data_IF_864102787133
#
_entry.id   IF_864102787133
#
_cell.length_a   1.000
_cell.length_b   1.000
_cell.length_c   1.000
_cell.angle_alpha   90.00
_cell.angle_beta   90.00
_cell.angle_gamma   90.00
#
_symmetry.space_group_name_H-M   'P 1'
#
loop_
_entity.id
_entity.type
_entity.pdbx_description
1 polymer ?
#
# COMPACT_ATOMS: atom_id res chain seq x y z
N UNK A 1 35.90 15.36 15.11
CA UNK A 1 35.02 15.35 13.91
C UNK A 1 35.51 14.17 13.27
N UNK A 2 36.43 13.43 13.16
CA UNK A 2 37.12 12.59 11.24
C UNK A 2 36.39 11.36 11.79
N UNK A 3 36.75 11.18 13.27
CA UNK A 3 36.07 9.85 13.28
C UNK A 3 34.37 9.42 13.25
N UNK A 4 33.70 10.50 13.37
CA UNK A 4 32.32 10.50 12.89
C UNK A 4 31.98 10.61 11.48
N UNK A 5 32.86 11.00 10.56
CA UNK A 5 33.16 11.07 9.18
C UNK A 5 33.33 9.53 8.25
N UNK A 6 34.09 9.11 9.06
CA UNK A 6 34.67 7.43 8.77
C UNK A 6 33.68 6.26 9.28
N UNK A 7 32.71 6.71 10.86
CA UNK A 7 31.77 5.91 11.31
C UNK A 7 30.93 5.89 10.32
N UNK A 8 30.55 7.33 9.53
CA UNK A 8 28.67 7.37 8.59
C UNK A 8 29.25 6.59 7.80
N UNK A 9 30.31 7.33 6.94
CA UNK A 9 30.63 6.34 5.77
C UNK A 9 30.90 5.07 5.78
N UNK A 10 30.87 4.28 6.85
CA UNK A 10 31.47 2.63 6.79
C UNK A 10 29.76 2.14 7.33
N UNK A 11 29.03 2.65 7.84
CA UNK A 11 27.51 2.26 7.85
C UNK A 11 27.17 3.11 7.10
N UNK A 12 27.07 3.76 5.87
CA UNK A 12 26.20 3.81 4.50
C UNK A 12 26.85 3.10 3.42
N UNK A 13 28.33 2.74 3.61
CA UNK A 13 28.80 1.48 2.44
C UNK A 13 27.96 0.21 2.99
N UNK A 14 28.42 0.20 4.17
CA UNK A 14 27.72 -1.19 4.47
C UNK A 14 25.92 -1.50 4.31
N UNK A 15 25.50 -0.28 4.30
CA UNK A 15 23.79 -0.27 4.63
C UNK A 15 23.46 -0.61 2.81
N UNK A 16 23.79 0.63 1.87
CA UNK A 16 24.39 0.24 0.28
C UNK A 16 24.00 -0.99 -0.49
N UNK A 17 25.81 -1.80 0.48
CA UNK A 17 26.39 -3.03 0.12
C UNK A 17 25.39 -4.13 0.35
N UNK A 18 24.66 -4.21 1.47
CA UNK A 18 23.36 -4.74 2.13
C UNK A 18 22.10 -4.44 1.36
N UNK A 19 21.57 -3.12 1.01
CA UNK A 19 20.93 -2.95 0.15
C UNK A 19 20.80 -3.99 -1.32
N UNK A 20 21.94 -3.80 -1.97
CA UNK A 20 21.78 -4.20 -3.46
C UNK A 20 22.05 -5.81 -3.17
N UNK A 21 22.40 -6.42 -2.16
CA UNK A 21 23.04 -7.96 -2.13
C UNK A 21 21.77 -8.72 -1.86
N UNK A 22 20.64 -7.88 -0.66
CA UNK A 22 19.52 -8.47 -0.23
C UNK A 22 18.16 -7.94 -1.36
N UNK A 23 18.62 -8.04 -2.53
CA UNK A 23 17.50 -7.51 -4.01
C UNK A 23 16.82 -6.39 -3.49
N UNK A 24 17.26 -5.36 -2.61
CA UNK A 24 16.75 -4.09 -2.20
C UNK A 24 15.91 -3.23 -2.84
N UNK A 25 16.34 -3.15 -4.61
CA UNK A 25 15.79 -2.38 -5.46
C UNK A 25 14.64 -2.98 -5.86
N UNK A 26 14.50 -4.45 -6.08
CA UNK A 26 13.72 -5.29 -6.84
C UNK A 26 12.21 -5.35 -5.41
N UNK A 27 12.85 -5.73 -4.41
CA UNK A 27 11.81 -5.45 -2.91
C UNK A 27 10.96 -4.11 -2.95
N UNK A 28 11.75 -2.78 -3.26
CA UNK A 28 11.30 -1.73 -3.00
C UNK A 28 10.32 -1.25 -4.17
N UNK A 29 10.40 -1.52 -4.94
CA UNK A 29 9.63 -1.36 -6.98
C UNK A 29 8.47 -2.94 -6.34
N UNK A 30 8.77 -3.66 -5.83
CA UNK A 30 7.45 -4.89 -5.61
C UNK A 30 6.98 -3.92 -4.61
N UNK A 31 6.76 -3.79 -3.54
CA UNK A 31 6.08 -2.94 -2.28
C UNK A 31 5.59 -1.64 -3.11
N UNK A 32 6.25 -0.91 -3.58
CA UNK A 32 5.61 0.33 -4.63
C UNK A 32 4.32 -0.20 -5.38
N UNK A 33 5.03 -1.01 -6.48
CA UNK A 33 3.56 -1.17 -7.19
C UNK A 33 2.26 -2.03 -6.66
N UNK A 34 2.85 -3.16 -5.85
CA UNK A 34 1.92 -3.63 -5.09
C UNK A 34 0.61 -2.77 -3.79
N UNK A 35 1.47 -1.28 -3.34
CA UNK A 35 1.10 -0.55 -2.74
C UNK A 35 -0.14 -0.09 -3.53
N UNK A 36 0.62 1.17 -4.75
CA UNK A 36 -0.35 1.43 -5.76
C UNK A 36 -1.53 0.55 -6.54
N UNK A 37 -1.37 -0.35 -6.34
CA UNK A 37 -2.67 -1.55 -7.05
C UNK A 37 -3.67 -1.81 -5.88
N UNK A 38 -3.43 -1.32 -5.04
CA UNK A 38 -4.48 -2.03 -3.51
C UNK A 38 -5.05 -0.33 -3.53
N UNK A 39 -4.32 0.53 -3.63
CA UNK A 39 -5.20 2.21 -3.35
C UNK A 39 -6.36 2.18 -4.40
N UNK A 40 -6.34 1.94 -5.70
CA UNK A 40 -7.82 1.67 -6.33
C UNK A 40 -9.04 1.38 -5.57
N UNK A 41 -8.52 -0.45 -5.57
CA UNK A 41 -9.64 -1.17 -4.38
C UNK A 41 -10.37 -0.23 -2.77
N UNK A 42 -9.44 0.01 -2.45
CA UNK A 42 -9.09 0.96 -1.17
C UNK A 42 -10.34 1.61 -1.08
N UNK A 43 -9.83 2.34 -2.20
CA UNK A 43 -10.71 4.31 -2.15
C UNK A 43 -12.20 3.86 -2.63
N UNK A 44 -12.39 2.62 -3.76
CA UNK A 44 -13.78 2.40 -3.80
C UNK A 44 -14.04 1.20 -3.02
N UNK A 45 -13.17 0.45 -2.31
CA UNK A 45 -14.10 0.39 -0.55
C UNK A 45 -14.82 1.43 0.22
N UNK A 46 -13.90 2.46 0.36
CA UNK A 46 -13.97 3.28 1.44
C UNK A 46 -15.21 4.43 1.15
N UNK A 47 -15.15 4.83 -0.13
CA UNK A 47 -16.33 5.61 -0.52
C UNK A 47 -17.29 5.25 -0.71
N UNK A 48 -17.54 4.13 -1.06
CA UNK A 48 -18.90 3.17 -1.14
C UNK A 48 -19.36 2.85 0.65
N UNK A 49 -18.13 2.37 1.46
CA UNK A 49 -18.77 2.21 2.62
C UNK A 49 -19.34 4.05 3.48
N UNK A 50 -18.68 4.95 3.04
CA UNK A 50 -19.33 6.54 3.09
C UNK A 50 -20.30 6.51 2.75
N UNK A 51 -20.49 5.90 1.56
CA UNK A 51 -22.01 6.34 1.10
C UNK A 51 -23.03 5.37 1.67
N UNK A 52 -22.72 4.31 1.55
CA UNK A 52 -23.67 3.25 2.73
C UNK A 52 -23.65 4.22 3.96
N UNK A 53 -23.27 4.44 4.72
CA UNK A 53 -23.09 5.08 6.08
C UNK A 53 -23.78 6.33 5.86
N UNK A 54 -24.30 6.81 4.44
CA UNK A 54 -24.75 8.37 4.98
C UNK A 54 -23.46 9.36 4.85
N UNK A 55 -22.12 8.95 4.87
CA UNK A 55 -21.32 10.29 5.40
C UNK A 55 -20.59 10.66 3.91
N UNK A 56 -21.11 10.73 2.71
CA UNK A 56 -20.39 11.36 1.53
C UNK A 56 -19.91 12.68 1.50
N UNK A 57 -20.33 13.65 2.64
CA UNK A 57 -19.79 14.66 2.93
C UNK A 57 -18.17 14.53 3.34
N UNK A 58 -17.86 13.37 3.71
CA UNK A 58 -16.84 13.40 4.55
C UNK A 58 -15.41 12.66 3.37
N UNK A 59 -16.10 11.81 2.69
CA UNK A 59 -15.45 11.35 1.29
C UNK A 59 -14.56 12.24 0.31
N UNK A 60 -15.66 13.27 0.18
CA UNK A 60 -15.44 14.26 -0.60
C UNK A 60 -14.13 14.62 -0.02
N UNK A 61 -14.12 15.20 0.89
CA UNK A 61 -13.00 15.95 1.56
C UNK A 61 -11.88 14.81 1.84
N UNK A 62 -12.29 13.37 2.23
CA UNK A 62 -10.84 12.82 2.16
C UNK A 62 -9.90 12.50 1.03
N UNK A 63 -11.06 13.10 -0.07
CA UNK A 63 -10.15 12.71 -1.10
C UNK A 63 -9.28 13.97 -1.29
N UNK A 64 -10.14 14.90 -1.52
CA UNK A 64 -9.22 16.16 -1.30
C UNK A 64 -7.86 16.39 -0.90
N UNK A 65 -7.83 15.86 0.92
CA UNK A 65 -6.75 15.60 1.43
C UNK A 65 -5.75 15.00 1.51
N UNK A 66 -5.92 13.85 0.82
CA UNK A 66 -5.07 13.21 0.15
C UNK A 66 -4.42 13.48 -1.01
N UNK A 67 -4.72 13.63 -2.05
CA UNK A 67 -4.67 14.36 -3.43
C UNK A 67 -3.93 15.78 -3.21
N UNK A 68 -4.51 16.65 -2.63
CA UNK A 68 -4.10 17.59 -2.87
C UNK A 68 -2.62 18.37 -2.51
N UNK A 69 -2.00 17.36 -1.73
CA UNK A 69 0.01 17.17 -2.01
C UNK A 69 0.28 16.49 -3.24
N UNK A 70 -0.74 15.67 -3.98
CA UNK A 70 -0.08 15.28 -5.73
C UNK A 70 0.45 15.77 -6.40
N UNK A 71 1.30 15.55 -7.45
CA UNK A 71 0.86 16.30 -8.61
C UNK A 71 -0.30 16.37 -9.24
N UNK A 72 -0.92 17.32 -9.87
CA UNK A 72 -2.30 17.34 -10.53
C UNK A 72 -2.71 16.50 -11.49
N UNK A 73 -1.19 15.49 -12.60
CA UNK A 73 -1.74 15.07 -13.59
C UNK A 73 -1.60 13.43 -12.96
N UNK A 74 -1.44 13.14 -11.85
CA UNK A 74 -1.58 12.29 -10.98
C UNK A 74 -2.94 11.84 -10.52
N UNK A 75 -3.09 13.20 -9.92
CA UNK A 75 -4.09 13.45 -9.16
C UNK A 75 -5.87 13.53 -9.29
N UNK A 76 -5.83 13.78 -10.79
CA UNK A 76 -6.76 13.71 -11.58
C UNK A 76 -7.47 13.01 -12.03
N UNK A 77 -7.22 11.73 -12.48
CA UNK A 77 -7.39 10.71 -12.71
C UNK A 77 -8.05 9.75 -11.46
N UNK A 78 -7.50 10.03 -10.50
CA UNK A 78 -7.45 9.21 -9.50
C UNK A 78 -8.99 9.62 -9.08
N UNK A 79 -8.93 10.85 -8.48
CA UNK A 79 -10.29 11.72 -7.78
C UNK A 79 -11.01 11.75 -8.72
N UNK A 80 -11.33 11.41 -9.85
CA UNK A 80 -12.78 11.62 -10.99
C UNK A 80 -13.04 10.27 -11.43
N UNK A 81 -12.33 8.83 -10.95
CA UNK A 81 -12.92 7.74 -10.55
C UNK A 81 -13.27 7.42 -9.03
N UNK A 82 -12.99 7.85 -8.52
CA UNK A 82 -13.54 7.97 -7.13
C UNK A 82 -15.13 8.96 -6.90
N UNK A 83 -15.29 9.78 -7.75
CA UNK A 83 -16.43 10.46 -7.45
C UNK A 83 -17.04 9.84 -8.43
N UNK A 84 -17.02 9.30 -9.56
CA UNK A 84 -17.69 8.63 -10.51
C UNK A 84 -18.49 7.37 -9.91
N UNK A 85 -17.56 6.56 -8.92
CA UNK A 85 -17.85 5.81 -8.01
C UNK A 85 -19.11 5.89 -6.31
N UNK A 86 -18.55 7.46 -5.93
CA UNK A 86 -19.56 8.36 -4.73
C UNK A 86 -21.11 8.93 -5.63
N UNK A 87 -21.17 8.98 -6.67
CA UNK A 87 -21.82 9.24 -7.88
C UNK A 87 -23.09 7.74 -7.54
N UNK A 88 -22.67 7.08 -8.15
CA UNK A 88 -23.88 5.39 -8.53
C UNK A 88 -23.49 4.76 -7.20
N UNK A 89 -24.92 5.02 -6.32
CA UNK A 89 -25.08 4.09 -5.75
C UNK A 89 -25.22 2.89 -6.02
N UNK A 90 -24.45 1.71 -6.24
CA UNK A 90 -24.91 -0.02 -6.41
C UNK A 90 -24.54 -0.60 -5.45
N UNK A 91 -25.89 -1.36 -4.80
CA UNK A 91 -24.70 -2.00 -3.79
C UNK A 91 -24.51 -3.46 -3.71
N UNK A 92 -24.24 -3.80 -4.56
CA UNK A 92 -23.06 -4.77 -5.29
C UNK A 92 -21.73 -4.08 -5.23
N UNK A 93 -21.40 -2.81 -5.35
CA UNK A 93 -20.49 -2.27 -5.43
C UNK A 93 -19.67 -2.50 -3.78
N UNK A 94 -20.27 -2.33 -3.24
CA UNK A 94 -20.02 -2.63 -1.93
C UNK A 94 -19.16 -3.80 -1.22
N UNK A 95 -19.78 -5.23 -1.89
CA UNK A 95 -19.61 -6.59 -1.60
C UNK A 95 -18.32 -6.62 -2.53
N UNK A 96 -18.00 -6.31 -3.92
CA UNK A 96 -17.14 -6.27 -4.35
C UNK A 96 -15.74 -5.58 -4.27
N UNK A 97 -16.07 -4.26 -3.86
CA UNK A 97 -15.14 -3.24 -3.00
C UNK A 97 -14.85 -3.89 -1.99
N UNK A 98 -15.28 -4.62 -1.45
CA UNK A 98 -14.54 -5.25 0.32
C UNK A 98 -14.02 -6.43 -0.45
N UNK A 99 -13.70 -7.53 -1.16
CA UNK A 99 -13.05 -8.51 -1.57
C UNK A 99 -12.42 -7.91 -2.48
N UNK A 100 -12.18 -7.14 -2.93
CA UNK A 100 -10.81 -6.46 -4.27
C UNK A 100 -10.20 -5.96 -3.12
N UNK A 101 -10.42 -4.71 -2.21
CA UNK A 101 -9.83 -4.12 -1.03
C UNK A 101 -8.65 -4.96 -0.30
N UNK A 102 -9.48 -6.23 0.01
CA UNK A 102 -8.68 -7.29 0.83
C UNK A 102 -8.34 -8.24 0.50
N UNK A 103 -8.08 -8.31 -0.86
CA UNK A 103 -7.27 -9.44 -1.74
C UNK A 103 -5.95 -8.38 -2.02
N UNK A 104 -6.16 -7.58 -2.57
CA UNK A 104 -5.28 -6.17 -3.10
C UNK A 104 -4.35 -5.98 -1.96
N UNK A 105 -4.80 -5.25 -0.42
CA UNK A 105 -4.31 -5.21 0.74
C UNK A 105 -3.10 -6.38 0.97
N UNK A 106 -4.09 -7.84 1.70
CA UNK A 106 -3.32 -8.69 1.44
C UNK A 106 -2.12 -8.83 0.87
N UNK A 107 -2.15 -8.72 -0.68
CA UNK A 107 -0.56 -8.70 -1.26
C UNK A 107 0.35 -7.90 -0.79
N UNK A 108 -0.14 -6.38 -0.24
CA UNK A 108 0.29 -5.46 0.05
C UNK A 108 1.05 -6.40 1.33
N UNK A 109 0.66 -6.86 2.26
CA UNK A 109 1.36 -7.19 3.40
C UNK A 109 2.30 -8.24 2.96
N UNK A 110 1.94 -9.12 2.49
CA UNK A 110 2.82 -10.16 1.79
C UNK A 110 3.93 -9.49 1.09
N UNK A 111 3.68 -8.41 0.06
CA UNK A 111 4.92 -8.00 -0.40
C UNK A 111 5.62 -7.45 0.75
N UNK A 112 5.10 -6.66 2.00
CA UNK A 112 6.06 -5.46 2.85
C UNK A 112 6.57 -6.88 3.65
N UNK A 113 5.89 -8.34 4.21
CA UNK A 113 6.86 -9.55 4.63
C UNK A 113 7.82 -10.19 3.91
N UNK A 114 7.68 -10.21 2.82
CA UNK A 114 8.82 -10.92 1.68
C UNK A 114 10.16 -10.20 1.65
N UNK A 115 9.85 -8.52 1.92
CA UNK A 115 11.07 -7.28 1.90
C UNK A 115 11.51 -7.22 2.97
N UNK A 116 10.82 -7.84 4.24
CA UNK A 116 11.24 -7.25 6.01
C UNK A 116 12.33 -8.56 6.12
N UNK A 117 11.62 -9.87 5.37
CA UNK A 117 12.08 -10.96 5.74
C UNK A 117 13.67 -11.31 5.02
N UNK A 118 13.89 -10.55 3.76
CA UNK A 118 14.59 -10.34 3.00
C UNK A 118 15.83 -9.69 3.97
N UNK A 119 15.23 -8.04 4.43
CA UNK A 119 16.53 -7.28 4.58
C UNK A 119 16.64 -7.69 6.13
N UNK A 120 15.69 -8.49 7.13
CA UNK A 120 16.25 -8.86 8.01
C UNK A 120 16.88 -10.38 8.19
N UNK A 121 17.31 -11.00 6.70
CA UNK A 121 17.96 -12.47 6.74
C UNK A 121 16.85 -13.27 7.34
N UNK A 122 15.17 -13.16 7.29
CA UNK A 122 14.82 -14.29 7.87
C UNK A 122 14.21 -15.31 6.80
N UNK A 123 14.47 -16.67 7.82
CA UNK A 123 13.87 -17.60 6.55
C UNK A 123 12.27 -17.97 6.50
N UNK A 124 11.57 -17.34 5.44
CA UNK A 124 10.07 -17.75 5.51
C UNK A 124 9.97 -18.83 5.54
N UNK A 125 9.63 -19.80 6.75
CA UNK A 125 8.77 -21.35 7.26
C UNK A 125 7.51 -21.68 7.40
N UNK A 126 6.76 -20.55 7.38
CA UNK A 126 5.22 -20.61 7.57
C UNK A 126 4.53 -21.00 6.37
N UNK A 127 3.86 -21.50 6.01
CA UNK A 127 3.04 -22.47 4.79
C UNK A 127 1.98 -20.94 4.33
N UNK A 128 1.52 -21.33 2.60
CA UNK A 128 1.48 -20.21 1.90
C UNK A 128 -0.20 -19.67 2.34
N UNK A 129 -0.72 -20.95 3.07
CA UNK A 129 -2.22 -20.75 3.57
C UNK A 129 -2.48 -19.98 4.64
N UNK A 130 -1.32 -20.44 6.05
CA UNK A 130 -1.44 -19.32 6.64
C UNK A 130 -0.56 -17.61 6.92
N UNK A 131 0.21 -18.09 6.07
CA UNK A 131 0.47 -16.49 5.92
C UNK A 131 -0.17 -15.76 4.81
N UNK A 132 -1.40 -16.32 3.71
CA UNK A 132 -2.23 -15.48 3.27
C UNK A 132 -3.42 -15.18 4.49
N UNK A 133 -3.60 -16.15 5.28
CA UNK A 133 -4.78 -15.75 6.49
C UNK A 133 -4.55 -14.97 7.37
N UNK A 134 -3.03 -14.74 7.70
CA UNK A 134 -2.24 -13.39 8.49
C UNK A 134 -2.40 -12.08 7.81
N UNK A 135 -1.87 -12.42 6.48
CA UNK A 135 -2.78 -10.83 5.95
C UNK A 135 -3.89 -10.49 5.16
N UNK A 136 -4.56 -11.23 5.47
CA UNK A 136 -5.83 -11.05 5.48
C UNK A 136 -6.18 -10.33 7.01
N UNK A 137 -5.96 -10.72 8.15
CA UNK A 137 -6.74 -10.21 9.50
C UNK A 137 -6.01 -9.20 9.31
N UNK A 138 -4.63 -8.73 9.13
CA UNK A 138 -4.05 -7.45 9.02
C UNK A 138 -4.42 -6.31 8.71
N UNK A 139 -5.59 -6.93 7.82
CA UNK A 139 -6.15 -5.56 6.82
C UNK A 139 -7.69 -5.21 7.66
#
# INVERSE_FOLDING_TARGET
MLRKIVALRRVLYDAIGHFNTDDGWAMASHLAITSLMALFPFLIFATTLASFLGAQAFADTAVHLVFDTWPEQIAKPIAREVLNVLTVRRTDLLTYGVLLAAYFASNGIEALRTSLNRAYRVSETRGIIYRRVQSIIFV
#
